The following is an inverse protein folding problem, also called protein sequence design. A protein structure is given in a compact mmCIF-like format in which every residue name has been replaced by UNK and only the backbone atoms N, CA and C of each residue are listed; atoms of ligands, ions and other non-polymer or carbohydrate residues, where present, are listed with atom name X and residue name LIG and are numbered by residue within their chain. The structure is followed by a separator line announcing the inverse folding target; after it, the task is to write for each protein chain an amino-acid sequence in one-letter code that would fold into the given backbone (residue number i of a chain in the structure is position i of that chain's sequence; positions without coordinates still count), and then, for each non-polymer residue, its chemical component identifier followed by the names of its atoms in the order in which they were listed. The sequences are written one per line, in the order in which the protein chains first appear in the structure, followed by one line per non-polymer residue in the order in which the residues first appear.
data_IF_753430196176
#
_entry.id   IF_753430196176
#
_cell.length_a   1.000
_cell.length_b   1.000
_cell.length_c   1.000
_cell.angle_alpha   90.00
_cell.angle_beta   90.00
_cell.angle_gamma   90.00
#
_symmetry.space_group_name_H-M   'P 1'
#
loop_
_entity.id
_entity.type
_entity.pdbx_description
1 polymer ?
#
# COMPACT_ATOMS: atom_id res chain seq x y z
N UNK A 1 2.32 8.37 -21.84
CA UNK A 1 2.01 9.23 -20.89
C UNK A 1 3.84 9.71 -21.04
N UNK A 2 4.09 11.18 -21.67
CA UNK A 2 5.05 11.41 -21.04
C UNK A 2 5.73 11.74 -19.80
N UNK A 3 7.12 11.56 -19.15
CA UNK A 3 7.56 11.91 -17.84
C UNK A 3 8.56 12.98 -18.17
N UNK A 4 8.43 14.10 -17.23
CA UNK A 4 8.99 15.30 -16.84
C UNK A 4 10.09 15.15 -16.32
N UNK A 5 11.73 15.88 -16.44
CA UNK A 5 12.55 16.01 -15.28
C UNK A 5 11.73 16.29 -14.08
N UNK A 6 11.08 17.66 -13.81
CA UNK A 6 10.24 18.15 -12.26
C UNK A 6 9.55 17.00 -11.53
N UNK A 7 8.70 15.76 -12.68
CA UNK A 7 8.06 14.99 -12.25
C UNK A 7 8.79 13.83 -11.76
N UNK A 8 9.85 13.52 -12.28
CA UNK A 8 10.97 12.44 -11.78
C UNK A 8 11.65 13.19 -10.80
N UNK A 9 12.02 14.36 -10.72
CA UNK A 9 12.67 14.90 -9.37
C UNK A 9 11.78 15.03 -7.96
N UNK A 10 10.50 15.71 -8.38
CA UNK A 10 9.08 15.61 -7.63
C UNK A 10 8.88 14.19 -7.06
N UNK A 11 8.77 13.21 -7.72
CA UNK A 11 8.66 11.73 -7.06
C UNK A 11 9.87 11.01 -6.40
N UNK A 12 10.96 11.59 -6.35
CA UNK A 12 12.00 11.43 -5.44
C UNK A 12 12.53 11.76 -4.39
N UNK A 13 12.16 13.13 -4.37
CA UNK A 13 11.80 14.13 -3.41
C UNK A 13 10.86 13.90 -2.16
N UNK A 14 9.57 13.87 -2.56
CA UNK A 14 8.32 13.52 -1.64
C UNK A 14 7.97 12.12 -1.63
N UNK A 15 8.37 11.11 -2.89
CA UNK A 15 8.54 9.25 -2.17
C UNK A 15 7.06 9.18 -3.12
N UNK A 16 6.59 10.22 -3.75
CA UNK A 16 5.06 9.66 -4.12
C UNK A 16 4.96 10.84 -5.77
N UNK A 17 3.92 10.64 -6.35
CA UNK A 17 3.30 11.15 -7.72
C UNK A 17 2.00 10.98 -7.90
N UNK A 18 1.42 12.08 -8.28
CA UNK A 18 -0.07 11.52 -9.21
C UNK A 18 0.39 11.93 -10.76
N UNK A 19 0.13 10.65 -11.06
CA UNK A 19 -0.44 10.27 -13.04
C UNK A 19 -1.11 10.61 -13.80
N UNK A 20 -1.27 11.80 -13.99
CA UNK A 20 -2.54 11.85 -15.00
C UNK A 20 -2.58 11.22 -16.81
N UNK A 21 -4.11 10.93 -16.67
CA UNK A 21 -3.98 9.85 -17.79
C UNK A 21 -3.25 9.08 -18.00
N UNK A 22 -2.66 8.32 -16.92
CA UNK A 22 -1.82 7.01 -17.18
C UNK A 22 -2.70 5.82 -17.92
N UNK A 23 -3.93 5.71 -17.59
CA UNK A 23 -4.72 4.59 -17.87
C UNK A 23 -6.16 4.93 -18.89
N UNK A 24 -6.08 4.37 -19.99
CA UNK A 24 -7.18 4.51 -21.33
C UNK A 24 -8.33 4.17 -20.41
N UNK A 25 -9.69 4.62 -20.90
CA UNK A 25 -10.86 4.44 -20.32
C UNK A 25 -11.29 3.34 -20.85
N UNK A 26 -10.85 2.01 -21.66
CA UNK A 26 -10.49 0.85 -22.03
C UNK A 26 -10.17 -0.33 -20.96
N UNK A 27 -9.03 0.11 -20.60
CA UNK A 27 -8.62 -0.03 -19.36
C UNK A 27 -9.08 0.41 -18.04
N UNK A 28 -9.60 1.38 -18.04
CA UNK A 28 -10.32 1.36 -16.60
C UNK A 28 -11.46 0.83 -16.24
N UNK A 29 -12.44 0.40 -17.37
CA UNK A 29 -13.88 -0.16 -17.38
C UNK A 29 -13.15 -1.67 -17.16
N UNK A 30 -12.12 -2.07 -17.78
CA UNK A 30 -11.89 -3.70 -17.47
C UNK A 30 -11.24 -3.93 -16.33
N UNK A 31 -10.51 -2.95 -15.76
CA UNK A 31 -10.18 -3.13 -14.36
C UNK A 31 -11.28 -3.09 -13.22
N UNK A 32 -12.33 -2.00 -13.44
CA UNK A 32 -13.53 -1.87 -12.98
C UNK A 32 -14.71 -3.58 -12.95
N UNK A 33 -14.59 -3.71 -14.04
CA UNK A 33 -15.39 -5.25 -14.63
C UNK A 33 -14.67 -6.12 -13.70
N UNK A 34 -13.62 -6.22 -13.66
CA UNK A 34 -12.86 -7.93 -12.97
C UNK A 34 -12.92 -6.86 -11.56
N UNK A 35 -12.69 -6.02 -10.84
CA UNK A 35 -12.85 -5.32 -9.71
C UNK A 35 -13.92 -6.22 -8.91
N UNK A 36 -14.81 -5.69 -9.88
CA UNK A 36 -16.61 -5.83 -9.18
C UNK A 36 -17.22 -7.42 -8.99
N UNK A 37 -16.85 -8.16 -9.98
CA UNK A 37 -16.37 -9.57 -10.11
C UNK A 37 -16.06 -9.82 -8.65
N UNK A 38 -15.19 -9.57 -8.17
CA UNK A 38 -14.11 -9.91 -7.02
C UNK A 38 -14.51 -9.39 -5.59
N UNK A 39 -14.30 -8.27 -5.67
CA UNK A 39 -14.92 -7.72 -4.35
C UNK A 39 -16.49 -8.40 -3.63
N UNK A 40 -16.33 -8.46 -2.44
CA UNK A 40 -16.86 -9.15 -1.31
C UNK A 40 -17.19 -8.50 -0.24
N UNK A 41 -18.13 -8.40 0.65
CA UNK A 41 -18.16 -7.57 1.84
C UNK A 41 -17.23 -7.96 2.67
N UNK A 42 -16.45 -6.95 3.69
CA UNK A 42 -15.59 -6.62 4.46
C UNK A 42 -15.66 -7.98 5.43
N UNK A 43 -16.71 -8.01 5.98
CA UNK A 43 -17.01 -8.84 7.04
C UNK A 43 -16.95 -10.22 6.43
N UNK A 44 -17.19 -10.76 5.60
CA UNK A 44 -17.45 -11.97 5.45
C UNK A 44 -16.19 -12.79 4.92
N UNK A 45 -14.95 -11.88 4.84
CA UNK A 45 -13.62 -12.76 4.68
C UNK A 45 -13.19 -12.42 6.00
N UNK A 46 -13.36 -12.10 7.24
CA UNK A 46 -12.75 -11.72 8.29
C UNK A 46 -11.31 -11.30 8.20
N UNK A 47 -11.75 -9.84 7.31
CA UNK A 47 -10.12 -9.10 6.95
C UNK A 47 -10.47 -8.58 8.69
N UNK A 48 -8.66 -8.69 9.09
CA UNK A 48 -8.40 -8.02 10.09
C UNK A 48 -8.50 -6.28 9.86
N UNK A 49 -8.57 -5.57 9.16
CA UNK A 49 -9.20 -4.03 8.98
C UNK A 49 -10.18 -4.12 9.03
N UNK A 50 -11.13 -4.73 9.49
CA UNK A 50 -12.38 -4.81 9.31
C UNK A 50 -13.48 -4.65 8.59
N UNK A 51 -14.94 -3.95 9.19
CA UNK A 51 -15.86 -3.09 8.47
C UNK A 51 -14.99 -1.74 7.59
N UNK A 52 -14.07 -1.68 8.03
CA UNK A 52 -13.37 -0.08 7.32
C UNK A 52 -13.60 0.35 5.84
N UNK A 53 -14.07 -1.13 4.97
CA UNK A 53 -14.52 -0.72 3.47
C UNK A 53 -15.81 -1.23 3.79
N UNK A 54 -17.07 -1.03 2.73
CA UNK A 54 -17.76 -1.78 2.44
C UNK A 54 -17.87 -3.08 1.85
N UNK A 55 -16.27 -3.21 0.40
CA UNK A 55 -16.20 -4.28 -0.11
C UNK A 55 -14.59 -4.17 -0.18
N UNK A 56 -14.00 -5.52 -0.43
CA UNK A 56 -12.67 -5.60 -0.46
C UNK A 56 -12.28 -7.16 -1.11
N UNK A 57 -10.84 -7.19 -2.23
CA UNK A 57 -10.76 -8.41 -1.95
C UNK A 57 -8.90 -8.08 -2.07
N UNK A 58 -8.78 -9.46 -2.71
CA UNK A 58 -7.23 -9.59 -2.99
C UNK A 58 -6.92 -10.20 -4.14
N UNK A 59 -5.84 -10.36 -4.38
CA UNK A 59 -4.91 -11.40 -5.11
C UNK A 59 -5.96 -11.29 -6.94
N UNK A 60 -5.91 -10.31 -7.35
CA UNK A 60 -6.45 -9.51 -8.17
C UNK A 60 -5.22 -9.38 -9.56
N UNK A 61 -4.05 -9.61 -8.85
CA UNK A 61 -3.13 -9.28 -9.65
C UNK A 61 -2.51 -11.03 -10.36
N UNK A 62 -3.28 -12.25 -10.14
CA UNK A 62 -3.51 -12.92 -11.05
C UNK A 62 -4.42 -13.10 -12.23
N UNK A 63 -5.21 -12.47 -12.47
CA UNK A 63 -5.78 -11.90 -13.04
C UNK A 63 -5.68 -11.10 -14.52
N UNK A 64 -5.69 -12.10 -15.76
CA UNK A 64 -5.76 -11.76 -17.25
C UNK A 64 -5.73 -9.95 -17.21
N UNK A 65 -7.11 -9.27 -16.77
CA UNK A 65 -6.79 -8.15 -16.96
C UNK A 65 -5.95 -6.94 -16.00
N UNK A 66 -5.40 -7.40 -15.33
CA UNK A 66 -4.26 -7.00 -14.23
C UNK A 66 -2.34 -7.50 -14.74
N UNK A 67 -2.63 -8.88 -15.27
CA UNK A 67 -1.48 -8.91 -15.97
C UNK A 67 -1.65 -8.06 -17.04
N UNK A 68 -2.22 -7.82 -18.25
CA UNK A 68 -2.31 -7.15 -19.51
C UNK A 68 -2.40 -5.97 -18.96
N UNK A 69 -2.48 -5.41 -17.59
CA UNK A 69 -1.67 -3.79 -17.37
C UNK A 69 -0.57 -3.78 -17.46
N UNK A 70 -0.24 -4.46 -15.99
CA UNK A 70 1.43 -4.03 -15.66
C UNK A 70 2.53 -5.00 -16.49
N UNK A 71 1.59 -5.35 -17.47
CA UNK A 71 3.19 -6.21 -18.56
C UNK A 71 3.37 -5.31 -19.78
N UNK A 72 1.69 -4.21 -19.53
CA UNK A 72 2.03 -3.27 -21.46
C UNK A 72 3.18 -2.11 -21.08
N UNK A 73 3.67 -2.33 -22.02
CA UNK A 73 5.21 -1.60 -22.31
C UNK A 73 4.97 0.05 -21.79
N UNK A 74 3.95 0.81 -22.09
CA UNK A 74 3.47 2.03 -21.66
C UNK A 74 3.81 2.36 -20.40
N UNK A 75 3.14 0.90 -19.27
CA UNK A 75 2.50 1.34 -18.23
C UNK A 75 4.52 1.08 -17.43
N UNK A 76 5.15 -0.07 -17.56
CA UNK A 76 6.29 -0.60 -17.57
C UNK A 76 7.31 0.41 -17.52
N UNK A 77 7.02 1.44 -18.67
CA UNK A 77 8.13 2.53 -18.94
C UNK A 77 7.83 3.40 -17.84
N UNK A 78 6.61 3.77 -17.88
CA UNK A 78 6.63 5.05 -16.27
C UNK A 78 7.25 4.65 -15.00
N UNK A 79 6.40 3.43 -14.91
CA UNK A 79 7.38 3.05 -13.40
C UNK A 79 8.54 2.34 -13.64
N UNK A 80 9.22 1.97 -14.50
CA UNK A 80 10.72 2.06 -14.62
C UNK A 80 11.59 3.38 -14.64
N UNK A 81 11.10 4.18 -15.03
CA UNK A 81 11.38 5.33 -15.07
C UNK A 81 11.26 6.08 -14.01
N UNK A 82 10.35 6.16 -12.92
CA UNK A 82 9.92 7.03 -12.05
C UNK A 82 11.06 5.91 -10.64
N UNK A 83 11.13 5.15 -10.73
CA UNK A 83 11.45 4.26 -9.78
C UNK A 83 12.91 4.12 -9.90
N UNK A 84 13.45 4.06 -11.50
CA UNK A 84 14.90 3.86 -12.01
C UNK A 84 15.53 2.17 -11.45
N UNK A 85 14.64 1.32 -11.74
CA UNK A 85 14.86 -0.12 -11.23
C UNK A 85 13.86 -1.17 -11.87
N UNK A 86 14.37 -2.59 -12.24
CA UNK A 86 13.48 -3.35 -12.57
C UNK A 86 11.89 -3.54 -10.98
N UNK A 87 11.06 -4.01 -11.63
CA UNK A 87 10.27 -4.45 -10.38
C UNK A 87 9.22 -5.97 -10.50
N UNK A 88 9.10 -6.37 -10.04
CA UNK A 88 8.35 -7.55 -8.98
C UNK A 88 6.97 -7.00 -8.95
N UNK A 89 5.41 -7.18 -9.76
CA UNK A 89 4.67 -7.45 -9.15
C UNK A 89 4.29 -8.54 -8.52
N UNK A 90 3.61 -8.06 -7.07
CA UNK A 90 3.78 -9.11 -5.82
C UNK A 90 1.91 -9.22 -6.10
N UNK A 91 1.20 -8.26 -5.60
CA UNK A 91 -0.34 -8.03 -5.32
C UNK A 91 -0.97 -7.26 -5.28
N UNK A 92 -2.25 -7.37 -6.09
CA UNK A 92 -3.15 -6.24 -6.51
C UNK A 92 -4.62 -6.86 -5.45
N UNK A 93 -5.54 -5.45 -5.25
CA UNK A 93 -6.01 -6.07 -4.34
C UNK A 93 -7.32 -4.66 -4.99
N UNK A 94 -8.53 -4.97 -4.00
CA UNK A 94 -9.85 -3.85 -4.64
C UNK A 94 -10.41 -3.11 -3.74
N UNK A 95 -10.73 -1.86 -3.19
CA UNK A 95 -11.65 -1.32 -2.43
C UNK A 95 -12.58 -0.95 -2.67
N UNK A 96 -14.05 -0.87 -1.64
CA UNK A 96 -14.97 -0.20 -2.17
C UNK A 96 -15.51 0.98 -0.71
N UNK A 97 -15.64 1.67 -1.02
CA UNK A 97 -15.53 2.76 0.09
C UNK A 97 -17.42 3.64 -0.01
N UNK A 98 -18.05 3.85 0.82
CA UNK A 98 -19.14 4.43 1.07
C UNK A 98 -18.78 5.50 2.05
N UNK A 99 -20.25 6.33 2.53
CA UNK A 99 -20.00 7.51 3.47
C UNK A 99 -19.99 7.06 4.58
N UNK A 100 -20.47 5.69 5.11
CA UNK A 100 -20.51 5.37 6.18
C UNK A 100 -19.38 4.57 6.84
N UNK A 101 -18.38 4.83 5.84
CA UNK A 101 -16.92 4.21 6.35
C UNK A 101 -15.85 5.69 6.23
N UNK A 102 -14.68 5.26 6.67
CA UNK A 102 -13.43 5.89 7.07
C UNK A 102 -12.38 5.07 6.03
N UNK A 103 -12.60 4.30 5.84
CA UNK A 103 -11.15 3.39 4.98
C UNK A 103 -10.62 3.31 6.21
N UNK A 104 -8.74 3.31 5.87
CA UNK A 104 -8.02 3.21 6.44
C UNK A 104 -7.16 4.41 7.19
N UNK A 105 -6.96 4.13 8.45
CA UNK A 105 -6.53 5.13 9.10
C UNK A 105 -5.10 5.55 8.78
N UNK A 106 -4.63 6.76 9.11
CA UNK A 106 -2.87 6.83 9.14
C UNK A 106 -2.11 5.60 8.95
N UNK A 107 -1.55 5.30 7.98
CA UNK A 107 -0.84 4.32 7.88
C UNK A 107 0.50 4.36 7.26
N UNK A 108 1.55 3.48 7.20
CA UNK A 108 2.47 3.01 6.07
C UNK A 108 2.29 2.04 5.44
N UNK A 109 3.25 1.07 4.64
CA UNK A 109 3.23 0.15 4.00
C UNK A 109 3.39 -1.15 4.45
N UNK A 110 3.20 -1.31 5.97
CA UNK A 110 3.83 -2.24 6.85
C UNK A 110 3.32 -3.35 6.76
N UNK A 111 2.21 -4.01 6.63
CA UNK A 111 1.72 -5.08 5.99
C UNK A 111 1.87 -5.56 4.71
N UNK A 112 1.79 -4.49 3.95
CA UNK A 112 2.26 -4.60 2.50
C UNK A 112 3.51 -4.96 1.68
N UNK A 113 4.21 -4.90 2.80
CA UNK A 113 5.90 -5.18 2.57
C UNK A 113 6.94 -5.34 3.79
N UNK A 114 6.28 -5.77 4.75
CA UNK A 114 7.14 -7.35 5.63
C UNK A 114 7.90 -8.17 5.50
N UNK A 115 7.33 -8.09 4.15
CA UNK A 115 8.67 -9.41 3.21
C UNK A 115 9.84 -9.40 2.81
N UNK A 116 10.29 -8.02 3.02
CA UNK A 116 11.27 -6.98 2.08
C UNK A 116 11.92 -6.42 3.47
N UNK A 117 13.38 -6.59 3.49
CA UNK A 117 14.19 -5.58 4.33
C UNK A 117 13.94 -4.24 4.24
N UNK A 118 13.89 -3.82 5.74
CA UNK A 118 13.70 -2.46 5.73
C UNK A 118 14.34 -0.93 4.56
N UNK A 119 15.22 -1.32 4.03
CA UNK A 119 16.25 -0.60 2.98
C UNK A 119 15.84 -0.91 1.82
N UNK A 120 15.05 -2.12 1.85
CA UNK A 120 14.58 -2.01 0.01
C UNK A 120 13.61 -1.86 -0.62
N UNK A 121 13.49 -1.25 -1.73
CA UNK A 121 12.18 -0.47 -2.08
C UNK A 121 11.34 -1.68 -2.16
N UNK A 122 9.77 -0.69 -1.97
CA UNK A 122 8.70 -1.08 -2.71
C UNK A 122 7.60 -0.12 -2.79
N UNK A 123 6.68 -0.52 -3.44
CA UNK A 123 5.93 0.79 -4.33
C UNK A 123 4.27 0.49 -4.60
N UNK A 124 3.47 1.26 -4.23
CA UNK A 124 2.25 0.59 -4.88
C UNK A 124 1.93 2.35 -6.28
N UNK A 125 0.60 1.61 -6.34
CA UNK A 125 -0.07 2.24 -7.63
C UNK A 125 -1.55 1.97 -7.08
N UNK A 126 -2.03 3.29 -6.84
CA UNK A 126 -3.60 3.31 -6.52
C UNK A 126 -4.51 4.03 -7.42
N UNK A 127 -5.28 3.12 -8.04
CA UNK A 127 -6.20 3.76 -9.70
C UNK A 127 -7.77 3.97 -9.02
N UNK A 128 -7.46 5.03 -8.84
CA UNK A 128 -9.58 5.86 -8.73
C UNK A 128 -10.07 5.17 -9.80
N UNK A 129 -11.05 4.41 -9.83
CA UNK A 129 -12.14 3.69 -10.43
C UNK A 129 -12.98 4.74 -10.96
N UNK A 130 -13.91 5.60 -9.43
CA UNK A 130 -14.28 6.38 -9.83
C UNK A 130 -13.77 8.08 -9.66
N UNK A 131 -14.25 9.42 -10.01
CA UNK A 131 -13.62 10.21 -9.73
C UNK A 131 -13.54 11.14 -9.01
N UNK A 132 -12.19 11.42 -8.01
CA UNK A 132 -12.08 12.14 -6.73
C UNK A 132 -11.91 13.50 -7.04
N UNK A 133 -12.15 14.24 -5.86
CA UNK A 133 -12.59 15.49 -5.76
C UNK A 133 -12.75 15.80 -4.33
N UNK A 134 -11.38 16.28 -3.56
CA UNK A 134 -11.01 16.89 -2.42
C UNK A 134 -11.91 17.40 -2.37
N UNK A 135 -12.57 18.74 -2.48
CA UNK A 135 -13.07 19.76 -2.19
C UNK A 135 -14.50 19.40 -2.57
N UNK A 136 -14.91 18.22 -3.02
CA UNK A 136 -16.21 18.00 -2.98
C UNK A 136 -17.01 17.16 -1.95
N UNK A 137 -16.95 15.34 -3.02
CA UNK A 137 -17.50 14.40 -2.05
C UNK A 137 -16.50 13.89 -1.51
N UNK A 138 -14.81 14.25 -1.80
CA UNK A 138 -14.06 13.47 -1.00
C UNK A 138 -13.67 11.79 -1.94
N UNK A 139 -13.32 11.08 -0.94
CA UNK A 139 -13.14 9.60 -1.45
C UNK A 139 -11.83 9.06 -1.96
N UNK A 140 -10.73 9.94 -1.87
CA UNK A 140 -9.46 9.76 -2.26
C UNK A 140 -8.45 9.17 -1.15
N UNK A 141 -6.97 10.07 -1.28
CA UNK A 141 -6.44 9.71 -0.13
C UNK A 141 -5.65 10.58 0.28
N UNK A 142 -5.17 10.79 1.61
CA UNK A 142 -4.29 11.90 2.06
C UNK A 142 -2.84 11.53 2.38
N UNK A 143 -2.02 11.64 1.94
CA UNK A 143 -0.39 11.33 2.25
C UNK A 143 0.49 12.95 2.66
N UNK A 144 1.45 12.39 3.06
CA UNK A 144 2.64 13.67 3.14
C UNK A 144 3.93 13.13 2.58
N UNK A 145 4.82 14.21 2.21
CA UNK A 145 5.90 14.00 1.82
C UNK A 145 6.78 13.30 2.61
N UNK A 146 7.49 12.33 2.10
CA UNK A 146 8.62 11.44 2.51
C UNK A 146 9.71 12.48 3.28
N UNK A 147 10.23 13.86 3.07
CA UNK A 147 10.81 14.20 3.26
C UNK A 147 10.41 14.91 4.91
N UNK A 148 8.94 15.73 4.86
CA UNK A 148 8.65 15.87 6.17
C UNK A 148 8.80 14.38 7.13
N UNK A 149 8.52 13.43 6.74
CA UNK A 149 8.26 12.28 7.82
C UNK A 149 8.15 11.14 6.82
N UNK A 150 9.32 10.56 6.95
CA UNK A 150 9.33 9.07 6.81
C UNK A 150 8.98 8.16 7.40
N UNK A 151 8.14 6.72 6.76
CA UNK A 151 8.19 5.67 7.58
C UNK A 151 8.93 4.63 7.37
N UNK A 152 10.63 5.05 6.76
CA UNK A 152 11.71 4.18 7.43
C UNK A 152 12.12 3.66 8.22
N UNK A 153 12.15 4.73 9.40
CA UNK A 153 12.41 4.27 10.94
C UNK A 153 11.62 3.71 11.56
N UNK A 154 10.43 3.43 10.95
CA UNK A 154 8.85 2.37 11.64
C UNK A 154 9.63 1.00 11.55
N UNK A 155 9.70 1.01 9.69
CA UNK A 155 10.39 -0.01 8.73
C UNK A 155 11.46 -0.83 9.73
N UNK A 156 12.45 -0.41 10.25
CA UNK A 156 13.62 -0.14 11.19
C UNK A 156 13.08 -0.91 12.08
N UNK A 157 12.39 0.06 12.94
CA UNK A 157 12.06 -0.23 14.60
C UNK A 157 11.27 -1.43 14.04
N UNK A 158 10.32 -2.21 13.34
CA UNK A 158 9.48 -2.93 12.97
C UNK A 158 10.64 -4.57 13.03
N UNK A 159 11.85 -4.25 11.89
CA UNK A 159 12.34 -5.53 12.11
C UNK A 159 13.00 -5.61 13.35
N UNK A 160 13.46 -4.70 14.24
CA UNK A 160 14.59 -4.79 15.59
C UNK A 160 13.21 -5.70 16.46
N UNK A 161 12.49 -5.32 16.50
CA UNK A 161 11.36 -5.44 17.55
C UNK A 161 10.42 -7.42 17.13
N UNK A 162 10.48 -7.33 15.68
CA UNK A 162 10.14 -8.68 15.00
C UNK A 162 11.56 -9.61 15.50
N UNK A 163 12.76 -9.17 15.68
CA UNK A 163 13.40 -10.08 16.22
C UNK A 163 13.49 -10.01 17.75
N UNK A 164 13.17 -9.88 18.16
CA UNK A 164 12.91 -9.76 19.76
C UNK A 164 11.47 -10.94 20.22
N UNK A 165 10.53 -10.18 19.31
CA UNK A 165 9.23 -11.13 19.38
C UNK A 165 10.02 -13.07 19.10
N UNK A 166 10.79 -13.29 17.99
CA UNK A 166 10.93 -14.61 17.79
C UNK A 166 11.70 -14.86 18.54
N UNK A 167 12.78 -14.14 19.09
CA UNK A 167 13.58 -14.78 20.23
C UNK A 167 12.71 -14.96 21.71
N UNK A 168 11.71 -14.71 21.44
CA UNK A 168 10.41 -14.64 23.29
C UNK A 168 10.78 -13.53 23.96
N UNK A 169 11.33 -12.63 23.63
CA UNK A 169 11.63 -11.17 24.53
C UNK A 169 10.22 -10.99 24.32
N UNK A 170 9.89 -10.13 25.60
CA UNK A 170 8.95 -8.78 25.64
C UNK A 170 9.30 -7.56 25.07
N UNK A 171 8.43 -7.03 24.27
CA UNK A 171 8.42 -5.86 23.30
C UNK A 171 7.16 -4.62 24.12
N UNK A 172 6.76 -4.98 25.28
CA UNK A 172 5.90 -4.53 25.35
C UNK A 172 5.39 -3.02 25.56
N UNK A 173 6.56 -2.60 26.65
CA UNK A 173 7.26 -1.20 26.92
C UNK A 173 7.31 0.01 25.97
N UNK A 174 8.25 -0.74 25.10
CA UNK A 174 8.29 -0.29 23.45
C UNK A 174 7.19 0.00 22.69
N UNK A 175 6.33 -1.37 22.61
CA UNK A 175 5.42 -0.85 22.19
C UNK A 175 4.34 0.11 22.72
N UNK A 176 4.35 -0.11 24.23
CA UNK A 176 3.42 1.30 24.69
C UNK A 176 3.61 2.74 24.44
N UNK A 177 5.30 2.96 24.67
CA UNK A 177 5.59 3.92 23.63
C UNK A 177 5.81 4.23 22.55
N UNK A 178 5.21 3.49 21.64
CA UNK A 178 5.16 3.74 20.39
C UNK A 178 3.81 3.96 19.97
N UNK A 179 2.89 3.32 20.70
CA UNK A 179 1.09 3.22 20.52
C UNK A 179 0.51 4.00 21.40
N UNK A 180 1.44 4.95 22.02
CA UNK A 180 0.85 6.90 22.03
C UNK A 180 1.26 7.44 21.12
N UNK A 181 2.77 7.29 20.55
CA UNK A 181 3.51 8.47 19.23
C UNK A 181 2.03 8.14 18.19
N UNK A 182 1.51 6.74 17.97
CA UNK A 182 1.42 6.65 16.85
C UNK A 182 -0.39 6.42 16.44
N UNK A 183 -0.75 6.49 17.69
CA UNK A 183 -2.44 6.52 17.96
C UNK A 183 -3.14 7.31 17.03
N UNK A 184 -4.19 7.28 16.67
CA UNK A 184 -5.04 8.46 15.66
C UNK A 184 -5.43 9.34 16.10
N UNK A 185 -5.59 9.43 17.04
CA UNK A 185 -5.93 10.67 18.11
C UNK A 185 -4.21 11.38 18.64
N UNK A 186 -3.42 10.84 18.28
CA UNK A 186 -2.33 11.48 19.09
C UNK A 186 -1.94 12.75 18.61
N UNK A 187 -0.81 13.43 18.71
CA UNK A 187 -0.80 15.19 18.05
C UNK A 187 -0.04 14.88 17.07
N UNK A 188 0.46 13.80 16.82
CA UNK A 188 1.55 13.38 15.53
C UNK A 188 0.47 13.18 14.31
N UNK A 189 -0.70 12.58 14.55
CA UNK A 189 -1.33 12.20 13.99
C UNK A 189 -2.76 13.12 13.14
N UNK A 190 -2.86 13.76 15.04
CA UNK A 190 -4.69 14.62 14.35
C UNK A 190 -4.11 16.36 13.78
N UNK A 191 -2.83 16.36 14.56
CA UNK A 191 -1.92 17.75 14.21
C UNK A 191 -1.24 18.21 12.81
N UNK A 192 0.46 16.91 13.08
CA UNK A 192 0.90 17.51 12.44
C UNK A 192 0.63 16.87 11.37
N UNK A 193 0.34 15.41 10.91
CA UNK A 193 -0.20 14.81 9.53
C UNK A 193 -1.09 15.49 9.14
N UNK A 194 -2.35 15.80 9.74
CA UNK A 194 -3.59 16.44 9.52
C UNK A 194 -3.19 17.96 8.76
N UNK A 195 -2.24 18.41 9.56
CA UNK A 195 -1.60 19.87 9.13
C UNK A 195 -1.19 19.80 7.36
N UNK A 196 -0.33 19.00 7.49
CA UNK A 196 0.49 19.00 6.14
C UNK A 196 0.03 17.58 5.12
N UNK A 197 -0.97 17.63 5.00
CA UNK A 197 -1.26 16.62 4.41
C UNK A 197 -1.21 17.07 2.52
N UNK A 198 -1.37 16.25 1.62
CA UNK A 198 -1.69 16.83 0.64
C UNK A 198 -2.64 15.70 0.21
N UNK A 199 -3.93 16.13 -0.98
CA UNK A 199 -4.89 15.64 -1.01
C UNK A 199 -4.79 15.75 -2.66
N UNK A 200 -4.95 15.09 -3.99
CA UNK A 200 -4.94 15.40 -5.16
C UNK A 200 -6.39 15.42 -5.65
N UNK A 201 -7.05 16.10 -7.00
CA UNK A 201 -8.11 15.58 -7.20
C UNK A 201 -7.82 14.49 -8.19
N UNK A 202 -8.25 13.79 -9.06
CA UNK A 202 -7.91 12.23 -9.82
C UNK A 202 -9.61 12.15 -10.84
N UNK A 203 -9.11 11.99 -12.20
CA UNK A 203 -10.15 11.87 -13.52
C UNK A 203 -9.67 10.34 -13.16
N UNK A 204 -11.09 9.58 -13.30
CA UNK A 204 -10.63 8.16 -14.42
C UNK A 204 -9.66 8.01 -15.20
N UNK A 205 -8.71 7.10 -15.09
CA UNK A 205 -8.02 7.24 -15.61
C UNK A 205 -6.28 7.65 -14.88
N UNK A 206 -6.37 8.28 -14.35
CA UNK A 206 -5.53 8.72 -13.46
C UNK A 206 -4.92 7.41 -12.44
N UNK A 207 -3.62 8.07 -11.86
CA UNK A 207 -3.06 7.14 -10.74
C UNK A 207 -2.54 7.80 -9.72
N UNK A 208 -2.59 7.15 -8.53
CA UNK A 208 -1.25 7.54 -7.65
C UNK A 208 0.01 6.31 -7.25
N UNK A 209 1.17 7.15 -7.61
CA UNK A 209 2.45 5.97 -7.52
C UNK A 209 2.95 6.17 -6.18
N UNK A 210 3.41 5.99 -5.33
CA UNK A 210 4.00 5.92 -3.75
C UNK A 210 4.62 4.70 -3.30
N UNK A 211 5.94 5.48 -2.59
CA UNK A 211 6.55 4.49 -2.07
C UNK A 211 6.18 3.95 -1.04
N UNK A 212 6.97 2.71 -0.42
CA UNK A 212 6.56 1.71 0.88
C UNK A 212 6.51 2.66 2.01
N UNK A 213 7.41 3.66 2.49
CA UNK A 213 7.87 5.07 3.13
C UNK A 213 6.97 5.89 3.29
N UNK A 214 5.98 6.06 2.37
CA UNK A 214 5.02 7.23 1.96
C UNK A 214 4.10 6.62 3.68
N UNK A 215 3.54 7.95 4.41
CA UNK A 215 2.29 7.58 4.91
C UNK A 215 0.54 8.50 4.49
N UNK A 216 0.00 7.65 4.90
CA UNK A 216 -1.35 7.79 4.31
C UNK A 216 -2.43 7.54 4.67
N UNK A 217 -3.36 7.73 4.59
CA UNK A 217 -4.98 7.39 4.64
C UNK A 217 -5.83 7.03 3.78
N UNK A 218 -7.06 6.47 4.07
CA UNK A 218 -8.25 7.36 3.20
C UNK A 218 -8.45 8.35 3.45
N UNK A 219 -9.58 9.26 2.46
CA UNK A 219 -10.49 10.71 2.45
C UNK A 219 -11.58 9.54 2.67
N UNK A 220 -12.28 10.38 3.98
CA UNK A 220 -13.85 9.94 4.13
C UNK A 220 -14.62 10.45 2.52
N UNK A 221 -15.30 9.73 1.79
CA UNK A 221 -16.47 9.52 0.82
C UNK A 221 -17.10 10.28 1.46
N UNK A 222 -17.79 11.62 1.55
CA UNK A 222 -18.58 12.33 2.38
C UNK A 222 -19.83 11.79 1.45
N UNK A 223 -21.09 12.17 2.21
CA UNK A 223 -22.29 12.21 1.61
C UNK A 223 -23.31 12.88 0.09
N UNK A 224 -23.09 12.38 -1.27
CA UNK A 224 -23.51 12.97 -2.46
C UNK A 224 -23.66 12.00 -3.37
N UNK A 225 -23.40 12.45 -4.68
CA UNK A 225 -24.37 11.57 -5.85
C UNK A 225 -23.71 10.62 -6.02
N UNK A 226 -22.11 10.08 -5.40
CA UNK A 226 -21.52 8.71 -6.12
C UNK A 226 -21.93 8.29 -4.49
N UNK A 227 -23.16 7.19 -4.41
CA UNK A 227 -23.18 6.17 -3.28
C UNK A 227 -21.66 5.77 -3.17
N UNK A 228 -20.96 4.81 -4.18
CA UNK A 228 -19.80 4.50 -3.53
C UNK A 228 -18.88 4.51 -4.41
N UNK A 229 -17.34 4.77 -4.08
CA UNK A 229 -16.19 5.06 -4.73
C UNK A 229 -15.70 3.21 -4.74
N UNK A 230 -14.93 2.64 -5.81
CA UNK A 230 -13.86 1.92 -6.06
C UNK A 230 -13.15 2.43 -6.73
N UNK A 231 -12.13 1.44 -5.97
CA UNK A 231 -10.18 1.60 -6.50
C UNK A 231 -9.72 0.31 -6.58
N UNK A 232 -8.42 0.45 -7.05
CA UNK A 232 -7.60 -0.57 -7.28
C UNK A 232 -6.62 -0.68 -6.44
N UNK A 233 -5.38 -1.29 -5.83
CA UNK A 233 -3.95 -1.19 -5.58
C UNK A 233 -2.89 -2.16 -6.46
N UNK A 234 -1.90 -1.94 -6.92
CA UNK A 234 -1.15 -2.67 -7.37
C UNK A 234 0.36 -2.79 -6.61
N UNK A 235 1.03 -3.56 -6.08
CA UNK A 235 1.84 -3.45 -5.48
C UNK A 235 3.23 -4.06 -5.95
N UNK A 236 4.43 -3.47 -6.25
CA UNK A 236 5.53 -3.69 -6.54
C UNK A 236 6.57 -3.77 -5.31
N UNK A 237 7.83 -4.50 -5.89
CA UNK A 237 8.83 -4.43 -4.79
C UNK A 237 10.23 -4.28 -6.13
N UNK A 238 11.56 -3.52 -5.10
CA UNK A 238 12.76 -3.91 -6.31
C UNK A 238 13.02 -5.26 -6.57
N UNK A 239 13.46 -5.74 -8.08
CA UNK A 239 13.87 -7.12 -8.43
C UNK A 239 14.59 -7.50 -7.39
N UNK A 240 16.00 -6.81 -6.82
CA UNK A 240 16.59 -7.06 -5.82
C UNK A 240 16.03 -6.89 -4.60
N UNK A 241 15.22 -6.78 -4.74
CA UNK A 241 14.44 -6.44 -2.59
C UNK A 241 15.07 -8.49 -2.46
N UNK A 242 15.36 -8.08 -0.80
CA UNK A 242 15.48 -9.41 -0.18
C UNK A 242 14.65 -9.87 0.91
N UNK A 243 14.16 -11.45 0.74
CA UNK A 243 13.48 -11.84 2.13
C UNK A 243 13.45 -11.05 3.20
N UNK A 244 12.91 -10.36 3.93
CA UNK A 244 13.38 -10.38 5.57
C UNK A 244 12.14 -11.57 6.22
N UNK A 245 12.49 -12.78 6.32
CA UNK A 245 11.48 -13.86 6.99
C UNK A 245 11.85 -13.35 8.29
N UNK A 246 12.66 -12.10 9.25
CA UNK A 246 12.41 -11.92 10.49
C UNK A 246 11.59 -11.01 10.60
N UNK A 247 11.49 -10.35 10.31
CA UNK A 247 10.29 -8.97 9.82
C UNK A 247 8.66 -9.55 9.39
N UNK A 248 9.16 -10.62 8.64
CA UNK A 248 7.39 -10.86 8.18
C UNK A 248 7.31 -11.69 9.16
N UNK A 249 7.78 -12.68 9.93
CA UNK A 249 7.01 -13.65 11.09
C UNK A 249 6.44 -12.60 12.43
N UNK A 250 7.50 -11.98 12.81
CA UNK A 250 7.45 -11.15 14.04
C UNK A 250 6.02 -10.04 13.72
N UNK A 251 5.95 -8.76 12.43
CA UNK A 251 4.96 -8.41 11.77
C UNK A 251 3.38 -9.37 11.85
N UNK A 252 3.35 -10.79 11.47
CA UNK A 252 2.63 -11.71 11.08
C UNK A 252 2.06 -12.17 12.57
N UNK A 253 2.76 -12.17 13.50
CA UNK A 253 2.52 -12.70 15.53
C UNK A 253 1.57 -11.51 15.96
N UNK A 254 2.15 -10.17 15.62
CA UNK A 254 0.82 -8.79 16.12
C UNK A 254 0.30 -8.78 14.90
N UNK A 255 -0.17 -9.26 14.14
CA UNK A 255 -1.15 -8.84 13.12
C UNK A 255 -0.93 -7.57 12.00
N UNK A 256 0.46 -7.05 12.16
CA UNK A 256 1.10 -6.09 11.56
C UNK A 256 1.34 -4.74 12.33
N UNK A 257 1.96 -3.83 12.47
CA UNK A 257 1.92 -2.14 13.03
C UNK A 257 2.94 -2.71 14.09
N UNK A 258 3.67 -3.33 14.06
CA UNK A 258 5.20 -3.40 15.14
C UNK A 258 6.03 -2.40 15.29
N UNK A 259 6.02 -1.60 13.89
CA UNK A 259 6.94 -0.39 14.38
C UNK A 259 5.83 0.89 14.54
N UNK A 260 4.50 0.66 14.88
CA UNK A 260 3.69 1.50 15.71
C UNK A 260 3.42 1.28 17.17
N UNK A 261 4.10 0.36 17.86
CA UNK A 261 3.81 -0.17 18.93
C UNK A 261 1.48 -1.21 18.36
N UNK A 262 1.37 -1.18 17.45
CA UNK A 262 0.36 -1.94 17.25
C UNK A 262 0.10 -3.38 17.48
N UNK A 263 -0.93 -4.18 18.10
CA UNK A 263 -1.07 -5.55 17.94
C UNK A 263 -2.41 -5.79 17.73
N UNK A 264 -2.45 -5.91 16.69
CA UNK A 264 -4.16 -6.38 16.07
C UNK A 264 -4.51 -8.24 16.28
N UNK A 265 -3.62 -9.09 16.49
CA UNK A 265 -3.84 -10.53 16.74
C UNK A 265 -3.39 -11.03 15.28
N UNK A 266 -2.74 -12.34 15.39
CA UNK A 266 -1.92 -12.96 14.37
C UNK A 266 -3.14 -12.69 13.04
N UNK A 267 -2.30 -12.64 11.73
CA UNK A 267 -3.42 -12.51 10.62
C UNK A 267 -3.47 -13.75 9.86
N UNK A 268 -4.91 -14.16 9.30
CA UNK A 268 -5.24 -15.16 8.63
C UNK A 268 -5.05 -15.15 7.19
N UNK A 269 -4.87 -13.60 6.71
CA UNK A 269 -4.90 -13.30 5.75
C UNK A 269 -3.40 -13.87 4.69
N UNK A 270 -4.11 -15.09 3.42
CA UNK A 270 -2.48 -15.15 2.67
C UNK A 270 -2.26 -13.78 2.41
N UNK A 271 -0.95 -14.11 3.26
CA UNK A 271 0.06 -12.51 2.86
C UNK A 271 1.13 -12.79 1.93
N UNK A 272 1.48 -12.12 0.46
CA UNK A 272 2.80 -12.24 -0.63
C UNK A 272 4.01 -12.16 0.53
N UNK A 273 5.24 -13.00 0.45
CA UNK A 273 5.63 -12.94 1.30
C UNK A 273 5.91 -14.78 1.75
N UNK A 274 4.72 -15.42 2.12
CA UNK A 274 4.19 -16.42 2.48
C UNK A 274 5.15 -17.83 1.76
N UNK A 275 4.98 -17.72 0.54
CA UNK A 275 4.75 -18.55 -0.55
C UNK A 275 6.70 -18.42 -0.84
N UNK A 276 7.49 -17.74 -0.36
CA UNK A 276 8.71 -17.86 -0.73
C UNK A 276 9.70 -19.00 0.50
N UNK A 277 9.44 -19.92 0.35
CA UNK A 277 9.87 -21.20 0.79
C UNK A 277 10.87 -22.14 0.38
N UNK A 278 11.38 -21.70 -1.00
CA UNK A 278 12.54 -22.09 -1.54
C UNK A 278 13.65 -21.19 -1.51
N UNK A 279 13.74 -20.13 -0.75
CA UNK A 279 14.71 -19.24 -0.73
C UNK A 279 14.68 -18.70 1.02
N UNK A 280 15.85 -18.41 1.46
CA UNK A 280 16.48 -18.31 2.81
C UNK A 280 16.27 -16.61 3.32
N UNK A 281 16.17 -16.45 4.49
CA UNK A 281 16.31 -14.84 4.84
C UNK A 281 17.80 -14.31 4.15
N UNK A 282 16.99 -13.32 3.66
CA UNK A 282 18.50 -12.38 3.12
C UNK A 282 18.75 -12.44 1.63
N UNK A 283 17.82 -13.80 0.65
CA UNK A 283 17.99 -14.16 -0.15
C UNK A 283 17.29 -13.01 -1.23
N UNK A 284 17.76 -13.06 -2.57
CA UNK A 284 16.77 -11.90 -3.48
C UNK A 284 15.44 -12.40 -3.70
N UNK A 285 14.38 -12.37 -3.87
CA UNK A 285 13.24 -12.76 -3.95
C UNK A 285 13.20 -13.55 -5.39
N UNK A 286 14.13 -12.60 -6.08
CA UNK A 286 13.79 -12.86 -7.65
C UNK A 286 14.08 -14.21 -7.94
N UNK A 287 15.21 -15.19 -7.24
CA UNK A 287 15.51 -16.02 -7.24
C UNK A 287 14.74 -17.22 -6.39
N UNK A 288 13.54 -16.74 -6.29
CA UNK A 288 12.16 -17.99 -5.77
C UNK A 288 11.55 -18.24 -7.01
N UNK A 289 11.67 -19.57 -7.05
CA UNK A 289 10.30 -20.19 -8.25
C UNK A 289 9.01 -19.58 -8.01
N UNK A 290 8.55 -18.72 -6.87
CA UNK A 290 7.39 -18.51 -6.61
C UNK A 290 7.63 -16.60 -6.67
N UNK A 291 8.67 -16.11 -7.07
CA UNK A 291 8.88 -15.27 -7.50
C UNK A 291 7.32 -14.14 -8.42
N UNK A 292 6.92 -13.39 -8.55
CA UNK A 292 6.47 -12.46 -9.50
C UNK A 292 6.70 -12.41 -10.25
N UNK A 293 5.98 -11.87 -11.25
CA UNK A 293 6.41 -11.35 -12.45
C UNK A 293 7.14 -10.11 -12.28
N UNK A 294 8.70 -9.97 -13.10
CA UNK A 294 9.70 -9.06 -13.38
C UNK A 294 8.73 -8.16 -14.48
N UNK A 295 8.90 -7.04 -14.01
CA UNK A 295 8.47 -5.92 -15.29
C UNK A 295 9.59 -4.71 -15.22
#
# INVERSE_FOLDING_TARGET
MPLTADDIAGFRDKGYIALRGLLTPDCTDALRAEALKSVVAARDIGATYGDTFRRLTYALGETDTFKAVYTARAFRKVLGTLTGTRLIMTEAQGFELNSERNGFPWHYGSLSFRFIRPQDMGYSIWIPLDPIDPTGQGGGMAYIPETLFSARGNFQMSSLLSARLIAGESIADISAGLAQVYNENSILMTGLFEQHREEDHFAVGDAFLFNKYVWHRSSPLRPGPMATRLAVNMRFIDWRARLDRVMFEGEAATGGGVGMGADWGVQKQTTYGSQFVDIDHGDEIRDSRHCGMII
#
